data_IF_044932655972
#
_entry.id   IF_044932655972
#
_cell.length_a   1.000
_cell.length_b   1.000
_cell.length_c   1.000
_cell.angle_alpha   90.00
_cell.angle_beta   90.00
_cell.angle_gamma   90.00
#
_symmetry.space_group_name_H-M   'P 1'
#
loop_
_entity.id
_entity.type
_entity.pdbx_description
1 polymer ?
#
# COMPACT_ATOMS: atom_id res chain seq x y z
N UNK A 1 1.19 -8.16 25.01
CA UNK A 1 1.29 -7.17 24.09
C UNK A 1 -0.32 -6.80 23.48
N UNK A 2 -0.38 -5.49 24.09
CA UNK A 2 -1.90 -4.97 24.46
C UNK A 2 -1.83 -3.59 23.66
N UNK A 3 -0.97 -2.86 22.77
CA UNK A 3 -1.56 -1.76 22.12
C UNK A 3 -1.79 -1.87 20.60
N UNK A 4 -3.60 -2.28 20.45
CA UNK A 4 -3.57 -1.48 19.25
C UNK A 4 -3.82 -0.34 19.26
N UNK A 5 -2.61 -0.29 17.87
CA UNK A 5 -2.59 1.65 16.98
C UNK A 5 -4.50 1.59 17.06
N UNK A 6 -4.41 2.69 17.48
CA UNK A 6 -5.89 4.08 17.68
C UNK A 6 -5.85 4.53 15.79
N UNK A 7 -7.13 4.42 15.22
CA UNK A 7 -6.93 5.19 13.70
C UNK A 7 -6.92 6.71 14.44
N UNK A 8 -7.54 7.05 15.36
CA UNK A 8 -7.28 8.91 15.06
C UNK A 8 -8.23 9.06 14.41
N UNK A 9 -7.70 10.83 14.03
CA UNK A 9 -8.15 11.53 12.95
C UNK A 9 -8.26 10.80 11.40
N UNK A 10 -9.32 10.39 10.96
CA UNK A 10 -9.24 9.94 9.33
C UNK A 10 -8.94 11.31 8.57
N UNK A 11 -8.10 11.25 7.79
CA UNK A 11 -7.42 12.56 6.70
C UNK A 11 -7.71 11.87 5.26
N UNK A 12 -8.20 10.86 5.12
CA UNK A 12 -8.28 9.89 3.64
C UNK A 12 -9.28 8.51 4.17
N UNK A 13 -10.06 8.83 2.56
CA UNK A 13 -10.72 7.44 2.69
C UNK A 13 -10.64 6.61 1.12
N UNK A 14 -11.11 5.65 1.21
CA UNK A 14 -11.19 4.68 -0.59
C UNK A 14 -11.90 3.89 -0.15
N UNK A 15 -12.37 4.24 -1.46
CA UNK A 15 -13.38 2.26 -1.66
C UNK A 15 -12.84 2.05 -2.76
N UNK A 16 -12.88 0.47 -2.47
CA UNK A 16 -12.68 -0.63 -3.77
C UNK A 16 -14.00 -1.59 -3.94
N UNK A 17 -14.40 -1.34 -5.16
CA UNK A 17 -15.31 -2.85 -5.31
C UNK A 17 -14.14 -3.86 -6.09
N UNK A 18 -14.14 -5.14 -5.25
CA UNK A 18 -13.46 -6.07 -5.65
C UNK A 18 -14.28 -7.12 -6.45
N UNK A 19 -14.10 -8.06 -7.33
CA UNK A 19 -15.10 -8.85 -7.76
C UNK A 19 -14.33 -10.21 -8.50
N UNK A 20 -14.23 -11.81 -7.81
CA UNK A 20 -13.83 -12.59 -8.20
C UNK A 20 -15.23 -13.63 -8.19
N UNK A 21 -15.03 -13.82 -9.56
CA UNK A 21 -16.00 -14.52 -9.78
C UNK A 21 -17.48 -14.39 -9.78
N UNK A 22 -18.37 -14.65 -9.15
CA UNK A 22 -19.74 -14.08 -8.54
C UNK A 22 -19.59 -13.62 -7.30
N UNK A 23 -18.56 -13.54 -6.44
CA UNK A 23 -18.38 -13.17 -5.22
C UNK A 23 -17.55 -11.19 -5.63
N UNK A 24 -18.03 -10.44 -4.73
CA UNK A 24 -18.22 -8.99 -4.51
C UNK A 24 -18.07 -8.42 -3.08
N UNK A 25 -16.77 -7.87 -2.74
CA UNK A 25 -16.52 -7.13 -1.82
C UNK A 25 -16.12 -5.63 -1.65
N UNK A 26 -17.20 -5.00 -0.99
CA UNK A 26 -16.82 -3.67 -0.83
C UNK A 26 -15.76 -3.61 0.31
N UNK A 27 -14.87 -2.78 -0.32
CA UNK A 27 -13.71 -2.85 0.80
C UNK A 27 -13.25 -0.97 1.10
N UNK A 28 -13.19 -0.81 2.53
CA UNK A 28 -13.11 0.82 2.28
C UNK A 28 -11.99 0.92 3.29
N UNK A 29 -11.21 1.34 3.21
CA UNK A 29 -9.72 1.91 3.24
C UNK A 29 -9.89 3.47 3.58
N UNK A 30 -9.45 3.12 5.31
CA UNK A 30 -8.75 4.26 6.36
C UNK A 30 -7.75 4.97 6.50
N UNK A 31 -7.23 5.69 6.26
CA UNK A 31 -5.84 6.16 5.90
C UNK A 31 -5.93 7.67 7.45
N UNK A 32 -5.62 7.42 8.67
CA UNK A 32 -5.74 8.34 9.67
C UNK A 32 -4.23 9.26 9.23
N UNK A 33 -4.64 10.47 10.41
CA UNK A 33 -3.54 11.35 10.49
C UNK A 33 -2.13 10.74 10.78
N UNK A 34 -1.06 10.73 10.48
CA UNK A 34 0.41 10.73 10.78
C UNK A 34 0.63 11.27 12.22
N UNK A 35 1.22 10.40 13.34
CA UNK A 35 1.82 10.74 14.94
C UNK A 35 2.85 10.08 15.07
N UNK A 36 3.26 10.77 15.69
CA UNK A 36 4.47 10.57 16.47
C UNK A 36 4.68 9.38 17.76
N UNK A 37 5.11 8.38 17.80
CA UNK A 37 4.77 7.20 18.14
C UNK A 37 5.15 7.72 19.73
N UNK A 38 4.63 7.27 20.89
CA UNK A 38 5.09 7.74 22.35
C UNK A 38 6.22 7.14 22.87
N UNK A 39 6.74 5.64 22.40
CA UNK A 39 8.11 5.67 22.24
C UNK A 39 9.24 6.42 21.27
N UNK A 40 10.31 6.95 22.21
CA UNK A 40 10.95 7.78 20.92
C UNK A 40 11.73 7.05 20.18
N UNK A 41 12.07 5.60 20.17
CA UNK A 41 13.02 5.09 19.15
C UNK A 41 11.89 4.49 17.74
N UNK A 42 10.81 4.43 18.07
CA UNK A 42 10.15 4.01 16.86
C UNK A 42 9.75 5.47 15.48
N UNK A 43 9.60 6.54 15.97
CA UNK A 43 9.53 7.69 15.46
C UNK A 43 8.03 7.82 15.00
N UNK A 44 8.40 8.51 13.24
CA UNK A 44 6.25 8.53 13.15
C UNK A 44 5.76 7.29 12.55
N UNK A 45 4.31 7.21 12.64
CA UNK A 45 3.37 6.19 12.31
C UNK A 45 2.26 6.62 11.60
N UNK A 46 2.16 6.07 10.81
CA UNK A 46 0.55 6.14 9.83
C UNK A 46 -0.63 4.99 10.12
N UNK A 47 -1.84 5.47 11.53
CA UNK A 47 -2.51 4.13 11.50
C UNK A 47 -3.55 4.04 9.98
N UNK A 48 -3.96 2.81 9.95
CA UNK A 48 -4.49 2.26 8.93
C UNK A 48 -5.57 1.24 9.08
N UNK A 49 -7.03 1.73 8.32
CA UNK A 49 -7.52 0.32 8.79
C UNK A 49 -8.04 -0.15 7.50
N UNK A 50 -8.07 -1.27 7.06
CA UNK A 50 -9.10 -1.89 6.01
C UNK A 50 -10.36 -2.46 6.64
N UNK A 51 -11.41 -2.75 5.79
CA UNK A 51 -12.74 -2.65 5.80
C UNK A 51 -13.15 -3.86 4.77
N UNK A 52 -14.12 -4.56 4.99
CA UNK A 52 -14.72 -6.02 3.81
C UNK A 52 -13.98 -6.78 3.70
N UNK A 53 -12.89 -6.55 4.15
CA UNK A 53 -12.20 -7.98 4.03
C UNK A 53 -10.92 -8.20 5.32
N UNK A 54 -10.20 -9.55 5.28
CA UNK A 54 -9.79 -9.88 6.13
C UNK A 54 -10.06 -9.23 7.83
N UNK A 55 -9.62 -8.96 8.76
CA UNK A 55 -8.90 -9.08 10.20
C UNK A 55 -9.47 -7.47 10.68
N UNK A 56 -9.65 -6.62 9.64
CA UNK A 56 -10.27 -5.38 9.69
C UNK A 56 -10.01 -4.48 11.66
N UNK A 57 -8.66 -4.76 11.62
CA UNK A 57 -7.63 -4.33 12.85
C UNK A 57 -7.16 -2.89 12.29
N UNK A 58 -6.81 -2.12 13.25
CA UNK A 58 -5.60 -0.73 12.88
C UNK A 58 -4.43 -1.56 12.64
N UNK A 59 -3.82 -1.05 11.49
CA UNK A 59 -2.43 -1.54 11.40
C UNK A 59 -1.47 0.42 11.33
N UNK A 60 -0.29 0.36 11.20
CA UNK A 60 0.67 1.42 11.71
C UNK A 60 2.16 1.06 10.62
N UNK A 61 2.13 2.27 9.84
CA UNK A 61 3.08 1.89 9.04
C UNK A 61 3.92 2.75 9.54
N UNK A 62 5.18 2.32 9.51
CA UNK A 62 6.27 3.27 10.37
C UNK A 62 7.00 4.07 8.82
N UNK A 63 7.61 5.34 9.27
CA UNK A 63 8.45 6.24 8.00
C UNK A 63 9.23 7.19 9.22
N UNK A 64 10.01 7.37 8.83
CA UNK A 64 11.11 8.58 9.29
C UNK A 64 10.70 9.78 9.47
N UNK A 65 9.67 9.96 8.85
CA UNK A 65 8.52 11.46 9.16
C UNK A 65 7.43 10.97 8.58
N UNK A 66 6.27 12.38 8.71
CA UNK A 66 4.95 12.19 8.78
C UNK A 66 4.72 11.84 7.01
N UNK A 67 5.31 12.05 6.23
CA UNK A 67 5.10 11.96 4.95
C UNK A 67 5.66 10.18 4.08
N UNK A 68 6.52 10.34 5.04
CA UNK A 68 7.28 9.05 4.68
C UNK A 68 6.16 7.85 5.24
N UNK A 69 5.82 8.30 6.41
CA UNK A 69 4.88 7.09 6.98
C UNK A 69 3.45 6.59 6.62
N UNK A 70 3.16 7.56 5.48
CA UNK A 70 1.53 7.78 4.35
C UNK A 70 2.25 7.24 3.92
N UNK A 71 3.80 7.06 3.06
CA UNK A 71 4.06 6.71 1.47
C UNK A 71 3.97 4.84 2.46
N UNK A 72 4.74 4.72 3.28
CA UNK A 72 4.79 3.01 3.87
C UNK A 72 3.16 2.66 4.42
N UNK A 73 2.30 3.32 4.37
CA UNK A 73 0.74 3.16 4.78
C UNK A 73 0.73 2.56 3.10
N UNK A 74 0.28 3.39 2.19
CA UNK A 74 0.18 3.04 0.94
C UNK A 74 0.26 1.88 0.31
N UNK A 75 2.07 1.53 0.41
CA UNK A 75 2.57 0.12 0.20
C UNK A 75 1.78 -0.80 0.73
N UNK A 76 2.34 -0.63 2.36
CA UNK A 76 1.32 -1.38 3.33
C UNK A 76 -0.30 -2.24 2.63
N UNK A 77 -0.91 -1.07 2.55
CA UNK A 77 -2.38 -0.97 2.15
C UNK A 77 -2.48 -2.20 0.98
N UNK A 78 -1.72 -1.49 -0.58
CA UNK A 78 -1.30 -2.60 -1.11
C UNK A 78 -0.88 -4.46 -0.79
N UNK A 79 0.06 -4.56 -0.14
CA UNK A 79 0.22 -5.49 0.28
C UNK A 79 -0.89 -6.67 1.24
N UNK A 80 -1.11 -5.68 2.46
CA UNK A 80 -2.19 -6.54 2.83
C UNK A 80 -3.60 -6.76 2.15
N UNK A 81 -3.85 -5.95 1.08
CA UNK A 81 -5.02 -6.66 -0.06
C UNK A 81 -4.82 -7.50 -0.38
N UNK A 82 -3.32 -8.41 -0.62
CA UNK A 82 -2.91 -9.07 -1.88
C UNK A 82 -2.90 -10.28 -0.91
N UNK A 83 -2.54 -10.33 0.27
CA UNK A 83 -2.65 -11.33 1.37
C UNK A 83 -3.89 -11.71 1.62
N UNK A 84 -4.80 -10.57 2.13
CA UNK A 84 -6.25 -10.95 2.59
C UNK A 84 -6.46 -11.47 1.21
N UNK A 85 -6.70 -11.26 -0.16
CA UNK A 85 -7.38 -12.26 -0.98
C UNK A 85 -6.53 -12.97 -1.47
N UNK A 86 -5.10 -13.37 -1.51
CA UNK A 86 -4.83 -14.99 -1.62
C UNK A 86 -5.43 -15.71 -0.60
N UNK A 87 -5.37 -15.53 0.98
CA UNK A 87 -6.05 -15.80 1.86
C UNK A 87 -7.58 -16.63 1.70
N UNK A 88 -7.94 -15.56 0.93
CA UNK A 88 -9.76 -16.05 0.86
C UNK A 88 -9.72 -16.53 -0.65
N UNK A 89 -8.81 -16.56 -1.48
CA UNK A 89 -8.85 -17.32 -3.04
C UNK A 89 -7.95 -17.67 -3.31
N UNK A 90 -7.32 -18.88 -2.76
CA UNK A 90 -5.67 -19.24 -2.25
C UNK A 90 -5.75 -20.15 -3.65
N UNK A 91 -6.30 -21.03 -4.76
CA UNK A 91 -6.37 -21.36 -6.19
C UNK A 91 -6.78 -20.34 -7.15
N UNK A 92 -7.57 -19.30 -7.20
CA UNK A 92 -8.14 -18.71 -7.95
C UNK A 92 -7.74 -17.17 -8.75
N UNK A 93 -6.50 -17.00 -7.98
CA UNK A 93 -6.62 -15.63 -8.01
C UNK A 93 -5.21 -15.21 -9.53
N UNK A 94 -5.68 -15.13 -10.83
CA UNK A 94 -4.46 -14.77 -11.83
C UNK A 94 -5.04 -13.34 -12.04
N UNK A 95 -3.72 -12.40 -11.73
CA UNK A 95 -3.81 -11.02 -11.69
C UNK A 95 -3.62 -10.47 -13.22
N UNK A 96 -4.63 -9.69 -13.80
CA UNK A 96 -4.51 -9.23 -15.05
C UNK A 96 -4.21 -8.17 -15.31
N UNK A 97 -3.75 -7.20 -14.13
CA UNK A 97 -2.79 -6.01 -14.66
C UNK A 97 -2.82 -5.07 -13.60
N UNK A 98 -2.93 -5.03 -11.98
CA UNK A 98 -2.71 -4.85 -11.32
C UNK A 98 -2.56 -5.16 -9.88
N UNK A 99 -1.21 -6.05 -9.65
CA UNK A 99 -0.54 -7.01 -8.13
C UNK A 99 -1.30 -6.60 -7.14
N UNK A 100 -1.21 -5.12 -7.08
CA UNK A 100 -1.74 -4.04 -6.01
C UNK A 100 -2.68 -3.18 -5.73
N UNK A 101 -3.54 -3.74 -7.04
CA UNK A 101 -5.12 -2.79 -6.74
C UNK A 101 -4.62 -0.97 -6.64
N UNK A 102 -4.26 -0.75 -7.49
CA UNK A 102 -3.55 0.78 -7.44
C UNK A 102 -3.01 1.61 -6.61
N UNK A 103 -1.96 0.52 -5.30
CA UNK A 103 -1.52 1.03 -4.56
C UNK A 103 0.11 1.02 -5.16
N UNK A 104 1.34 1.57 -4.24
CA UNK A 104 2.53 1.39 -4.66
C UNK A 104 3.04 0.33 -4.18
N UNK A 105 3.76 -0.53 -5.00
CA UNK A 105 4.72 -1.51 -4.51
C UNK A 105 5.99 -0.95 -3.23
N UNK A 106 6.25 -2.31 -2.91
CA UNK A 106 7.43 -2.34 -2.20
C UNK A 106 8.24 -2.08 -3.10
N UNK A 107 9.52 -1.76 -3.76
CA UNK A 107 10.42 -1.57 -4.13
C UNK A 107 12.00 -2.26 -3.36
N UNK A 108 11.64 -4.08 -3.95
CA UNK A 108 12.66 -4.92 -3.51
C UNK A 108 13.67 -5.22 -4.62
N UNK A 109 15.01 -5.61 -4.52
CA UNK A 109 15.93 -5.79 -5.36
C UNK A 109 15.38 -6.81 -6.48
N UNK A 110 14.85 -7.73 -5.95
CA UNK A 110 13.76 -8.00 -7.05
C UNK A 110 12.78 -7.63 -8.32
N UNK A 111 11.74 -6.61 -7.34
CA UNK A 111 10.61 -6.22 -8.06
C UNK A 111 11.46 -4.97 -9.21
N UNK A 112 13.02 -3.97 -8.60
CA UNK A 112 13.24 -3.15 -9.31
C UNK A 112 13.81 -4.14 -10.20
N UNK A 113 14.61 -5.27 -10.71
CA UNK A 113 15.22 -6.02 -11.60
C UNK A 113 14.05 -6.77 -12.57
N UNK A 114 12.24 -6.49 -12.36
CA UNK A 114 11.77 -6.78 -13.11
C UNK A 114 11.17 -5.77 -13.36
N UNK A 115 10.80 -4.91 -13.21
CA UNK A 115 10.61 -3.44 -13.98
C UNK A 115 11.87 -3.10 -14.91
N UNK A 116 13.17 -2.67 -14.49
CA UNK A 116 14.00 -2.73 -15.08
C UNK A 116 14.17 -3.58 -16.86
N UNK A 117 13.41 -4.83 -16.60
CA UNK A 117 13.42 -5.64 -17.85
C UNK A 117 12.22 -5.50 -18.23
N UNK A 118 11.24 -4.88 -17.98
CA UNK A 118 9.81 -4.51 -18.34
C UNK A 118 10.01 -3.58 -19.33
N UNK A 119 10.85 -2.48 -18.43
CA UNK A 119 10.88 -1.11 -19.80
C UNK A 119 11.90 -1.28 -20.88
N UNK A 120 13.09 -2.26 -20.35
CA UNK A 120 13.40 -2.47 -21.71
C UNK A 120 12.86 -2.99 -22.87
N UNK A 121 11.60 -4.27 -22.44
CA UNK A 121 11.08 -4.61 -23.42
C UNK A 121 10.19 -3.96 -24.12
N UNK A 122 10.09 -2.68 -23.35
CA UNK A 122 9.21 -1.55 -24.21
C UNK A 122 9.88 -0.43 -24.87
N UNK A 123 10.75 -0.43 -25.20
CA UNK A 123 11.41 0.35 -25.94
C UNK A 123 11.37 2.13 -25.39
N UNK A 124 10.99 2.50 -23.75
CA UNK A 124 10.13 3.58 -23.55
C UNK A 124 11.84 4.01 -23.53
N UNK A 125 12.21 5.01 -24.14
CA UNK A 125 12.99 6.36 -24.13
C UNK A 125 13.23 7.58 -23.61
N UNK A 126 13.20 7.54 -21.70
CA UNK A 126 13.10 9.39 -20.87
C UNK A 126 14.04 9.43 -21.77
N UNK A 127 13.39 10.60 -22.59
CA UNK A 127 14.13 12.39 -22.58
C UNK A 127 14.58 12.80 -21.49
N UNK A 128 14.97 13.10 -20.57
CA UNK A 128 15.50 14.26 -19.54
C UNK A 128 15.71 15.57 -20.56
N UNK A 129 15.04 16.30 -20.67
CA UNK A 129 14.87 17.38 -21.40
C UNK A 129 15.36 18.72 -19.88
N UNK A 130 16.76 18.00 -19.40
CA UNK A 130 17.40 19.18 -18.55
C UNK A 130 17.65 20.35 -18.78
N UNK A 131 16.79 21.45 -19.13
CA UNK A 131 17.67 23.16 -19.03
C UNK A 131 18.08 23.33 -18.14
N UNK A 132 19.53 23.05 -17.78
CA UNK A 132 20.43 23.89 -16.89
C UNK A 132 20.44 25.54 -17.19
N UNK A 133 19.59 26.72 -17.17
CA UNK A 133 20.25 28.05 -17.31
C UNK A 133 21.20 27.96 -15.86
N UNK A 134 22.33 28.02 -16.15
CA UNK A 134 23.38 28.65 -15.13
C UNK A 134 23.37 30.11 -14.85
#
# INVERSE_FOLDING_TARGET
MKDSYQLGAVIAERELLIEIGNQKHEVRIKIGKPEIHPEPDIGWYCPLQILGIGPEKVHASLGFDSLDSIQMGLKMIGGLLVLYLQKLYPTDLTWLNSEYLGFPVIETPENIAKVETDLDSKNIKFKFNGNTKR
#
